data_IF_853191843954
#
_entry.id   IF_853191843954
#
_cell.length_a   1.000
_cell.length_b   1.000
_cell.length_c   1.000
_cell.angle_alpha   90.00
_cell.angle_beta   90.00
_cell.angle_gamma   90.00
#
_symmetry.space_group_name_H-M   'P 1'
#
loop_
_entity.id
_entity.type
_entity.pdbx_description
1 polymer ?
#
# COMPACT_ATOMS: atom_id res chain seq x y z
N UNK A 1 -17.60 -29.78 39.40
CA UNK A 1 -17.49 -28.66 38.53
C UNK A 1 -18.21 -28.46 37.61
N UNK A 2 -19.83 -28.11 37.62
CA UNK A 2 -21.10 -28.12 36.72
C UNK A 2 -20.64 -27.79 35.39
N UNK A 3 -20.75 -28.33 34.08
CA UNK A 3 -20.89 -27.91 32.81
C UNK A 3 -21.76 -27.09 32.09
N UNK A 4 -22.88 -26.97 33.30
CA UNK A 4 -24.47 -26.36 33.19
C UNK A 4 -24.17 -24.56 33.86
N UNK A 5 -23.23 -24.40 34.06
CA UNK A 5 -23.09 -23.08 34.05
C UNK A 5 -22.26 -22.33 32.92
N UNK A 6 -21.59 -22.96 32.47
CA UNK A 6 -20.81 -22.21 31.13
C UNK A 6 -21.55 -22.09 30.22
N UNK A 7 -21.98 -23.06 29.86
CA UNK A 7 -23.66 -23.02 28.69
C UNK A 7 -24.84 -21.80 29.07
N UNK A 8 -24.62 -21.26 30.30
CA UNK A 8 -25.90 -20.19 30.83
C UNK A 8 -25.25 -18.87 30.77
N UNK A 9 -24.03 -18.52 30.36
CA UNK A 9 -23.13 -17.73 30.62
C UNK A 9 -23.30 -17.10 28.95
N UNK A 10 -24.08 -15.49 28.74
CA UNK A 10 -24.30 -14.97 27.75
C UNK A 10 -23.50 -15.11 26.83
N UNK A 11 -22.24 -14.51 27.67
CA UNK A 11 -20.73 -14.47 26.28
C UNK A 11 -20.23 -16.48 25.77
N UNK A 12 -20.79 -17.54 26.24
CA UNK A 12 -20.65 -18.43 25.55
C UNK A 12 -20.90 -18.77 23.94
N UNK A 13 -21.95 -18.21 23.53
CA UNK A 13 -22.14 -18.26 22.17
C UNK A 13 -21.10 -17.15 21.17
N UNK A 14 -21.16 -16.04 22.24
CA UNK A 14 -19.75 -15.15 21.18
C UNK A 14 -18.40 -15.67 21.27
N UNK A 15 -18.03 -16.32 22.34
CA UNK A 15 -16.41 -16.66 22.55
C UNK A 15 -16.20 -18.02 21.63
N UNK A 16 -17.57 -18.73 21.44
CA UNK A 16 -17.66 -20.08 20.59
C UNK A 16 -17.52 -18.97 18.97
N UNK A 17 -18.11 -18.79 18.42
CA UNK A 17 -18.58 -17.85 17.33
C UNK A 17 -16.99 -17.08 16.99
N UNK A 18 -16.66 -16.67 18.00
CA UNK A 18 -15.19 -15.75 17.63
C UNK A 18 -14.31 -16.66 17.37
N UNK A 19 -14.38 -17.83 18.43
CA UNK A 19 -13.45 -19.09 17.97
C UNK A 19 -13.59 -19.92 16.92
N UNK A 20 -14.72 -20.24 16.07
CA UNK A 20 -14.98 -20.59 14.94
C UNK A 20 -14.51 -19.61 13.76
N UNK A 21 -14.38 -18.22 13.72
CA UNK A 21 -14.37 -17.33 13.13
C UNK A 21 -12.72 -17.16 13.25
N UNK A 22 -11.87 -17.11 13.82
CA UNK A 22 -10.07 -17.30 14.28
C UNK A 22 -9.76 -18.79 13.35
N UNK A 23 -10.53 -19.66 13.50
CA UNK A 23 -9.64 -20.65 12.97
C UNK A 23 -10.57 -20.42 11.14
N UNK A 24 -11.62 -20.31 10.86
CA UNK A 24 -11.76 -20.18 9.40
C UNK A 24 -10.80 -19.01 9.06
N UNK A 25 -10.68 -17.94 9.29
CA UNK A 25 -9.73 -16.59 8.71
C UNK A 25 -8.67 -17.26 8.86
N UNK A 26 -8.05 -18.00 9.53
CA UNK A 26 -6.66 -18.85 9.16
C UNK A 26 -6.19 -19.41 8.60
N UNK A 27 -6.96 -20.70 8.15
CA UNK A 27 -7.73 -21.74 7.45
C UNK A 27 -7.48 -21.14 6.06
N UNK A 28 -8.60 -19.68 5.49
CA UNK A 28 -8.65 -19.32 5.03
C UNK A 28 -7.42 -18.44 4.23
N UNK A 29 -6.52 -17.95 5.26
CA UNK A 29 -5.11 -17.07 4.89
C UNK A 29 -4.08 -18.07 4.72
N UNK A 30 -4.14 -19.25 5.10
CA UNK A 30 -2.93 -20.41 5.08
C UNK A 30 -3.36 -20.76 3.51
N UNK A 31 -4.56 -21.17 2.77
CA UNK A 31 -5.08 -21.70 1.57
C UNK A 31 -4.61 -20.48 0.85
N UNK A 32 -5.29 -19.36 0.78
CA UNK A 32 -4.97 -18.03 -0.51
C UNK A 32 -3.34 -18.27 0.01
N UNK A 33 -2.49 -18.14 0.74
CA UNK A 33 -1.08 -18.27 0.62
C UNK A 33 -0.40 -18.97 -0.25
N UNK A 34 -0.68 -20.23 0.18
CA UNK A 34 -0.55 -21.77 -0.16
C UNK A 34 -0.37 -21.18 -1.90
N UNK A 35 -1.32 -21.05 -2.20
CA UNK A 35 -2.59 -20.57 -3.65
C UNK A 35 -1.05 -19.68 -4.21
N UNK A 36 -1.33 -18.17 -4.26
CA UNK A 36 -0.60 -17.04 -4.20
C UNK A 36 0.89 -17.79 -4.41
N UNK A 37 1.65 -17.90 -3.03
CA UNK A 37 3.16 -18.65 -3.39
C UNK A 37 3.27 -19.26 -4.52
N UNK A 38 2.08 -20.43 -4.60
CA UNK A 38 2.46 -21.10 -5.95
C UNK A 38 2.29 -20.69 -7.62
N UNK A 39 1.51 -19.61 -7.58
CA UNK A 39 0.64 -19.23 -8.66
C UNK A 39 2.09 -18.48 -9.16
N UNK A 40 2.33 -17.31 -8.44
CA UNK A 40 3.84 -16.32 -8.31
C UNK A 40 5.01 -16.89 -8.49
N UNK A 41 5.36 -17.96 -7.78
CA UNK A 41 6.61 -18.55 -8.14
C UNK A 41 7.37 -18.08 -9.38
N UNK A 42 6.65 -18.09 -10.54
CA UNK A 42 7.71 -17.38 -12.09
C UNK A 42 7.61 -16.00 -12.00
N UNK A 43 7.48 -15.46 -11.37
CA UNK A 43 7.46 -13.81 -11.03
C UNK A 43 8.05 -13.43 -10.01
N UNK A 44 9.43 -12.77 -10.32
CA UNK A 44 9.96 -12.51 -8.77
C UNK A 44 9.29 -11.37 -8.00
N UNK A 45 9.03 -10.15 -9.02
CA UNK A 45 8.15 -9.13 -8.31
C UNK A 45 7.11 -8.99 -7.61
N UNK A 46 6.72 -10.07 -7.92
CA UNK A 46 4.84 -10.69 -7.52
C UNK A 46 5.16 -11.38 -6.73
N UNK A 47 5.83 -12.62 -6.52
CA UNK A 47 6.74 -13.17 -5.49
C UNK A 47 7.21 -12.87 -4.20
N UNK A 48 7.73 -11.83 -4.55
CA UNK A 48 8.21 -10.30 -3.40
C UNK A 48 7.00 -10.04 -2.31
N UNK A 49 6.40 -9.33 -3.55
CA UNK A 49 4.78 -8.58 -2.80
C UNK A 49 4.02 -9.67 -2.11
N UNK A 50 3.85 -10.66 -2.63
CA UNK A 50 2.76 -12.09 -1.71
C UNK A 50 3.71 -12.60 -0.02
N UNK A 51 5.03 -12.24 -0.64
CA UNK A 51 5.74 -13.00 0.69
C UNK A 51 5.87 -11.67 1.83
N UNK A 52 5.83 -10.29 1.26
CA UNK A 52 5.50 -9.09 2.09
C UNK A 52 4.00 -9.09 2.67
N UNK A 53 3.15 -9.12 2.12
CA UNK A 53 1.71 -9.32 2.49
C UNK A 53 1.64 -10.62 3.17
N UNK A 54 2.20 -11.91 3.65
CA UNK A 54 1.60 -12.86 4.38
C UNK A 54 2.09 -12.86 5.73
N UNK A 55 2.44 -11.92 6.41
CA UNK A 55 2.65 -11.77 7.82
C UNK A 55 1.30 -10.67 8.38
N UNK A 56 1.08 -9.36 7.67
CA UNK A 56 -0.13 -8.87 8.01
C UNK A 56 -0.90 -9.44 7.78
N UNK A 57 -1.55 -9.75 6.88
CA UNK A 57 -2.66 -10.59 6.32
C UNK A 57 -3.17 -11.54 7.14
N UNK A 58 -2.14 -12.66 8.05
CA UNK A 58 -2.39 -12.94 8.85
C UNK A 58 -3.00 -12.74 10.47
N UNK A 59 -3.04 -11.44 10.73
CA UNK A 59 -3.80 -11.13 11.96
C UNK A 59 -4.63 -10.31 11.30
N UNK A 60 -4.48 -9.38 10.08
CA UNK A 60 -5.67 -8.41 9.58
C UNK A 60 -7.23 -9.52 9.12
N UNK A 61 -7.19 -10.81 8.55
CA UNK A 61 -8.22 -11.51 8.18
C UNK A 61 -8.72 -12.05 9.84
N UNK A 62 -8.11 -12.34 10.69
CA UNK A 62 -8.90 -12.58 11.86
C UNK A 62 -9.29 -11.47 12.44
N UNK A 63 -8.45 -10.48 12.94
CA UNK A 63 -9.36 -9.23 13.26
C UNK A 63 -10.73 -8.92 12.51
N UNK A 64 -10.83 -8.89 11.03
CA UNK A 64 -12.22 -8.88 10.01
C UNK A 64 -12.93 -9.53 10.72
N UNK A 65 -12.56 -10.99 10.97
CA UNK A 65 -13.43 -11.93 10.91
C UNK A 65 -14.52 -11.79 12.54
N UNK A 66 -13.29 -11.39 13.18
CA UNK A 66 -13.61 -10.82 14.94
C UNK A 66 -14.70 -9.66 14.63
N UNK A 67 -14.70 -8.72 14.04
CA UNK A 67 -15.36 -7.45 13.89
C UNK A 67 -16.81 -7.70 13.19
N UNK A 68 -17.01 -8.50 12.59
CA UNK A 68 -18.19 -9.25 11.95
C UNK A 68 -18.83 -10.04 13.47
N UNK A 69 -18.28 -10.91 14.00
CA UNK A 69 -18.75 -11.81 15.30
C UNK A 69 -18.94 -10.53 16.37
N UNK A 70 -18.27 -9.49 16.48
CA UNK A 70 -18.27 -8.12 17.94
C UNK A 70 -19.44 -7.56 17.03
N UNK A 71 -20.33 -7.00 15.92
CA UNK A 71 -20.68 -6.63 15.68
C UNK A 71 -22.54 -7.54 15.21
N UNK A 72 -22.49 -8.68 14.88
CA UNK A 72 -23.42 -9.22 15.19
C UNK A 72 -23.51 -10.23 16.89
N UNK A 73 -23.08 -9.71 17.81
CA UNK A 73 -23.09 -9.74 19.07
C UNK A 73 -24.24 -9.03 19.91
N UNK A 74 -25.00 -9.43 20.71
CA UNK A 74 -25.93 -8.52 21.46
C UNK A 74 -25.95 -7.96 22.33
N UNK A 75 -26.27 -6.33 22.28
CA UNK A 75 -25.70 -5.51 23.25
C UNK A 75 -26.22 -5.53 24.40
N UNK A 76 -26.70 -6.57 25.29
CA UNK A 76 -27.18 -6.48 26.36
C UNK A 76 -25.86 -7.34 26.82
N UNK A 77 -24.76 -7.68 26.11
CA UNK A 77 -23.20 -7.87 26.95
C UNK A 77 -22.73 -7.22 27.82
N UNK A 78 -22.42 -6.85 28.77
CA UNK A 78 -21.65 -6.39 29.50
C UNK A 78 -20.13 -6.19 28.95
N UNK A 79 -19.86 -4.82 28.84
CA UNK A 79 -18.49 -4.31 28.29
C UNK A 79 -18.51 -5.13 26.43
N UNK A 80 -19.53 -5.11 25.71
CA UNK A 80 -19.10 -5.37 24.27
C UNK A 80 -18.74 -4.29 23.40
N UNK A 81 -19.23 -2.96 23.73
CA UNK A 81 -18.89 -1.98 23.48
C UNK A 81 -16.96 -1.63 23.08
N UNK A 82 -16.65 -1.79 24.70
CA UNK A 82 -15.30 -1.58 24.74
C UNK A 82 -14.11 -2.82 23.74
N UNK A 83 -14.86 -4.10 23.60
CA UNK A 83 -14.41 -5.16 22.97
C UNK A 83 -14.83 -4.45 21.70
N UNK A 84 -15.71 -4.14 21.29
CA UNK A 84 -15.68 -3.68 19.62
C UNK A 84 -14.65 -2.54 19.03
N UNK A 85 -14.58 -1.82 20.16
CA UNK A 85 -13.74 -0.33 20.17
C UNK A 85 -12.35 -0.58 20.21
N UNK A 86 -11.70 -1.37 20.79
CA UNK A 86 -10.50 -2.23 20.92
C UNK A 86 -9.96 -3.24 19.49
N UNK A 87 -10.96 -3.88 19.04
CA UNK A 87 -10.74 -4.82 18.07
C UNK A 87 -10.47 -3.87 16.97
N UNK A 88 -11.36 -2.49 16.78
CA UNK A 88 -11.49 -1.76 15.62
C UNK A 88 -9.58 -1.42 15.58
N UNK A 89 -9.18 -0.63 17.02
CA UNK A 89 -8.09 -0.08 17.05
C UNK A 89 -6.90 -1.08 16.66
N UNK A 90 -7.40 -2.56 16.96
CA UNK A 90 -6.25 -3.26 16.65
C UNK A 90 -6.66 -3.37 14.70
N UNK A 91 -7.42 -3.86 14.42
CA UNK A 91 -7.79 -3.40 12.87
C UNK A 91 -7.28 -2.31 11.95
N UNK A 92 -7.05 -1.09 12.52
CA UNK A 92 -6.22 0.08 11.74
C UNK A 92 -5.09 -0.07 12.24
N UNK A 93 -4.29 -0.36 13.43
CA UNK A 93 -3.10 -0.71 13.25
C UNK A 93 -2.53 -2.10 12.59
N UNK A 94 -3.31 -3.02 12.53
CA UNK A 94 -2.80 -4.35 11.36
C UNK A 94 -2.81 -3.68 9.91
N UNK A 95 -4.42 -3.14 9.66
CA UNK A 95 -4.05 -2.50 8.50
C UNK A 95 -2.89 -1.17 8.02
N UNK A 96 -2.74 -0.46 8.60
CA UNK A 96 -1.30 0.14 8.85
C UNK A 96 -0.40 -0.02 8.57
N UNK A 97 0.25 -1.32 9.01
CA UNK A 97 1.30 -2.64 9.46
C UNK A 97 1.07 -2.88 7.94
N UNK A 98 0.32 -3.63 7.41
CA UNK A 98 0.08 -4.39 6.00
C UNK A 98 0.19 -3.20 5.21
N UNK A 99 -0.39 -1.82 4.95
CA UNK A 99 0.27 -0.75 4.06
C UNK A 99 1.75 -0.92 4.11
N UNK A 100 2.36 -0.68 4.93
CA UNK A 100 4.57 -0.40 5.76
C UNK A 100 4.87 -1.30 4.78
N UNK A 101 4.37 -2.31 5.08
CA UNK A 101 4.85 -3.93 4.82
C UNK A 101 4.59 -4.12 3.02
N UNK A 102 3.65 -3.68 2.70
CA UNK A 102 3.13 -3.67 1.26
C UNK A 102 4.34 -2.72 0.37
N UNK A 103 4.48 -1.30 0.78
CA UNK A 103 5.20 -0.35 0.40
C UNK A 103 6.93 -0.90 0.71
N UNK A 104 7.25 -1.97 1.77
CA UNK A 104 8.35 -2.29 1.61
C UNK A 104 8.84 -3.20 1.05
N UNK A 105 8.16 -4.05 0.57
CA UNK A 105 7.59 -5.39 -0.56
C UNK A 105 8.00 -5.24 -1.71
N UNK A 106 7.58 -4.06 -2.02
CA UNK A 106 7.40 -3.30 -3.52
C UNK A 106 9.04 -2.67 -3.58
N UNK A 107 9.28 -2.11 -2.83
CA UNK A 107 10.71 -1.25 -2.46
C UNK A 107 11.78 -2.50 -2.72
N UNK A 108 11.71 -3.23 -2.13
CA UNK A 108 12.18 -4.53 -1.96
C UNK A 108 12.67 -5.39 -3.27
N UNK A 109 11.29 -5.57 -3.52
CA UNK A 109 11.27 -6.37 -5.18
C UNK A 109 11.64 -5.36 -6.22
N UNK A 110 11.90 -4.37 -6.26
CA UNK A 110 12.10 -3.05 -6.96
C UNK A 110 14.06 -3.39 -7.17
N UNK A 111 14.43 -3.48 -6.42
CA UNK A 111 15.69 -3.32 -5.51
C UNK A 111 16.16 -4.19 -5.95
N UNK A 112 15.73 -5.74 -6.26
CA UNK A 112 16.10 -7.07 -6.18
C UNK A 112 16.23 -7.40 -8.07
N UNK A 113 15.18 -6.66 -9.12
CA UNK A 113 14.88 -6.45 -10.16
C UNK A 113 16.23 -5.89 -10.52
N UNK A 114 17.49 -5.33 -10.00
CA UNK A 114 18.06 -4.43 -10.72
C UNK A 114 19.27 -4.31 -9.56
N UNK A 115 19.90 -5.75 -9.95
CA UNK A 115 20.94 -6.05 -8.99
C UNK A 115 22.39 -5.05 -9.12
N UNK A 116 22.79 -4.40 -8.51
CA UNK A 116 23.69 -3.59 -8.15
C UNK A 116 25.59 -4.20 -8.87
N UNK A 117 25.60 -5.76 -9.07
CA UNK A 117 26.96 -6.06 -8.71
C UNK A 117 27.68 -6.48 -10.28
N UNK A 118 27.20 -5.43 -11.22
CA UNK A 118 27.58 -5.23 -12.51
C UNK A 118 28.31 -3.99 -12.35
N UNK A 119 29.74 -4.19 -12.80
CA UNK A 119 30.68 -3.35 -12.70
C UNK A 119 30.00 -2.06 -13.44
N UNK A 120 30.00 -0.62 -13.14
CA UNK A 120 29.97 0.60 -13.67
C UNK A 120 28.68 0.89 -13.71
N UNK A 121 27.76 0.33 -12.45
CA UNK A 121 26.04 0.99 -13.05
C UNK A 121 25.71 2.01 -11.82
N UNK A 122 26.39 3.04 -12.29
CA UNK A 122 25.80 4.30 -11.86
C UNK A 122 24.39 4.22 -11.74
N UNK A 123 23.58 4.40 -12.41
CA UNK A 123 21.85 3.76 -12.55
C UNK A 123 21.34 2.99 -11.68
N UNK A 124 22.19 1.78 -11.12
CA UNK A 124 21.99 0.52 -10.36
C UNK A 124 21.71 1.52 -8.93
N UNK A 125 22.58 2.25 -8.71
CA UNK A 125 22.92 3.01 -7.49
C UNK A 125 21.92 3.99 -7.19
N UNK A 126 21.23 4.13 -8.41
CA UNK A 126 20.59 5.84 -8.58
C UNK A 126 19.13 5.41 -8.24
N UNK A 127 19.03 4.14 -8.91
CA UNK A 127 17.76 3.67 -8.84
C UNK A 127 17.79 2.58 -7.03
N UNK A 128 18.66 2.28 -6.38
CA UNK A 128 18.71 1.85 -4.92
C UNK A 128 18.71 2.87 -3.91
N UNK A 129 18.88 4.09 -4.17
CA UNK A 129 18.97 5.25 -3.10
C UNK A 129 17.16 6.07 -3.99
N UNK A 130 16.71 6.34 -4.55
CA UNK A 130 15.52 6.71 -5.45
C UNK A 130 14.58 6.11 -4.37
N UNK A 131 14.88 4.78 -4.71
CA UNK A 131 13.54 3.49 -4.25
C UNK A 131 13.25 3.63 -2.89
N UNK A 132 14.34 3.42 -2.32
CA UNK A 132 14.45 4.05 -0.71
C UNK A 132 13.61 5.04 -0.28
N UNK A 133 14.37 6.22 -0.88
CA UNK A 133 13.76 7.43 -0.12
C UNK A 133 12.47 7.61 -0.42
N UNK A 134 12.31 7.11 -1.56
CA UNK A 134 10.72 7.10 -2.21
C UNK A 134 10.13 6.32 -0.85
N UNK A 135 10.33 4.98 -0.64
CA UNK A 135 9.75 4.03 0.35
C UNK A 135 9.27 5.12 1.52
N UNK A 136 10.34 4.69 1.71
CA UNK A 136 10.49 5.72 3.45
C UNK A 136 9.53 6.94 4.04
N UNK A 137 9.57 7.84 2.58
CA UNK A 137 8.87 8.63 2.79
C UNK A 137 7.36 8.61 2.94
N UNK A 138 7.02 7.44 1.62
CA UNK A 138 5.89 7.07 1.69
C UNK A 138 4.97 6.05 3.05
N UNK A 139 5.93 5.47 3.55
CA UNK A 139 6.04 4.63 4.85
C UNK A 139 5.88 5.78 5.92
N UNK A 140 6.24 6.84 5.87
CA UNK A 140 6.28 7.68 6.96
C UNK A 140 4.81 8.19 6.89
N UNK A 141 4.27 9.16 5.50
CA UNK A 141 2.37 9.14 5.22
C UNK A 141 2.29 7.93 6.38
N UNK A 142 2.06 6.87 5.08
CA UNK A 142 1.09 5.43 5.70
C UNK A 142 1.04 5.51 7.16
N UNK A 143 2.27 5.80 8.21
CA UNK A 143 2.16 5.57 9.37
C UNK A 143 1.27 6.76 10.35
N UNK A 144 1.68 8.25 9.59
CA UNK A 144 1.31 9.31 10.14
C UNK A 144 -0.62 9.40 9.76
N UNK A 145 -1.17 8.96 8.78
CA UNK A 145 -2.15 8.36 8.40
C UNK A 145 -3.04 7.29 9.38
N UNK A 146 -2.45 6.18 9.40
CA UNK A 146 -3.10 5.72 10.09
C UNK A 146 -2.62 6.02 12.27
N UNK A 147 -1.66 6.76 12.30
CA UNK A 147 -2.16 6.87 13.44
C UNK A 147 -3.12 7.97 13.37
N UNK A 148 -3.71 9.23 13.14
CA UNK A 148 -4.86 10.03 12.63
C UNK A 148 -5.76 8.84 12.66
N UNK A 149 -6.16 8.16 11.77
CA UNK A 149 -6.75 7.60 12.14
C UNK A 149 -7.44 6.52 13.45
N UNK A 150 -6.27 5.97 13.85
CA UNK A 150 -6.81 5.63 15.42
C UNK A 150 -7.23 6.69 16.18
N UNK A 151 -6.37 7.73 16.30
CA UNK A 151 -6.55 8.91 17.43
C UNK A 151 -8.20 9.49 16.66
N UNK A 152 -8.45 9.32 16.13
CA UNK A 152 -10.35 9.73 15.34
C UNK A 152 -11.21 8.98 15.76
N UNK A 153 -10.39 7.42 16.76
CA UNK A 153 -11.81 6.42 17.04
C UNK A 153 -12.01 7.21 18.50
N UNK A 154 -11.82 7.96 19.15
CA UNK A 154 -11.71 8.55 20.13
C UNK A 154 -12.79 9.73 20.33
N UNK A 155 -13.65 9.92 20.87
CA UNK A 155 -14.89 10.73 21.01
C UNK A 155 -14.37 11.93 20.62
N UNK A 156 -13.38 12.39 21.86
CA UNK A 156 -12.91 14.13 22.21
C UNK A 156 -11.58 14.24 20.98
N UNK A 157 -11.22 13.58 20.36
CA UNK A 157 -9.81 13.79 19.51
C UNK A 157 -10.95 13.80 17.84
N UNK A 158 -11.80 13.21 17.76
CA UNK A 158 -13.10 12.99 16.04
C UNK A 158 -13.38 14.50 16.04
N UNK A 159 -13.40 15.23 16.57
CA UNK A 159 -14.04 16.35 16.73
C UNK A 159 -12.60 17.61 15.94
N UNK A 160 -11.18 17.50 17.03
CA UNK A 160 -10.26 17.87 16.32
C UNK A 160 -9.76 17.71 14.96
N UNK A 161 -9.99 15.95 15.00
CA UNK A 161 -9.49 15.30 13.92
C UNK A 161 -10.12 15.93 12.70
N UNK A 162 -10.85 16.24 12.86
CA UNK A 162 -12.31 16.46 11.36
C UNK A 162 -11.90 18.23 10.71
N UNK A 163 -11.57 18.97 11.70
CA UNK A 163 -11.39 20.16 11.57
C UNK A 163 -9.70 19.78 10.54
N UNK A 164 -8.59 19.64 11.26
CA UNK A 164 -7.33 19.17 10.86
C UNK A 164 -7.56 18.36 9.60
N UNK A 165 -8.68 16.77 9.37
CA UNK A 165 -8.59 16.75 7.56
C UNK A 165 -9.46 17.74 7.09
N UNK A 166 -9.83 18.85 7.51
CA UNK A 166 -10.39 19.45 6.46
C UNK A 166 -9.34 20.19 5.65
N UNK A 167 -8.37 20.77 6.69
CA UNK A 167 -6.74 21.65 6.17
C UNK A 167 -6.07 21.03 5.49
N UNK A 168 -6.27 19.39 6.24
CA UNK A 168 -4.96 18.95 5.15
C UNK A 168 -5.70 18.37 3.71
N UNK A 169 -6.73 18.56 3.54
CA UNK A 169 -7.65 18.69 2.49
C UNK A 169 -7.56 19.38 1.36
N UNK A 170 -7.17 20.59 2.00
CA UNK A 170 -6.63 21.83 1.14
C UNK A 170 -4.85 21.63 1.16
N UNK A 171 -4.05 20.72 2.23
CA UNK A 171 -2.66 21.15 1.50
C UNK A 171 -2.31 19.56 0.48
N UNK A 172 -3.26 18.95 0.83
CA UNK A 172 -3.50 17.64 -0.44
C UNK A 172 -3.89 18.12 -1.74
N UNK A 173 -4.73 19.05 -1.87
CA UNK A 173 -5.30 19.77 -3.35
C UNK A 173 -3.81 20.81 -3.85
N UNK A 174 -3.63 21.56 -2.33
CA UNK A 174 -1.93 22.32 -3.80
C UNK A 174 -1.14 21.27 -3.45
N UNK A 175 -0.66 20.16 -3.13
CA UNK A 175 0.54 19.17 -3.30
C UNK A 175 -0.15 18.67 -4.65
N UNK A 176 -1.59 17.96 -5.09
CA UNK A 176 -1.93 17.37 -6.10
C UNK A 176 -1.53 18.46 -7.33
N UNK A 177 -1.78 19.66 -7.51
CA UNK A 177 -1.63 20.80 -8.10
C UNK A 177 -0.44 21.35 -8.94
N UNK A 178 0.63 21.21 -7.43
CA UNK A 178 1.95 20.97 -7.57
C UNK A 178 2.50 19.79 -8.64
N UNK A 179 1.99 18.29 -8.08
CA UNK A 179 2.32 17.51 -8.99
C UNK A 179 2.11 17.21 -10.14
N UNK A 180 1.34 18.25 -10.62
CA UNK A 180 0.53 18.37 -12.08
C UNK A 180 1.26 18.14 -13.32
N UNK A 181 2.35 19.18 -13.17
CA UNK A 181 3.40 18.77 -14.37
C UNK A 181 4.18 17.65 -14.36
N UNK A 182 4.20 16.98 -13.83
CA UNK A 182 4.93 15.38 -13.35
C UNK A 182 3.99 13.93 -14.06
N UNK A 183 3.05 14.18 -13.51
CA UNK A 183 1.60 13.58 -14.20
C UNK A 183 1.22 13.81 -15.58
N UNK A 184 1.62 15.24 -15.92
CA UNK A 184 1.10 15.78 -17.49
C UNK A 184 2.24 15.44 -18.10
N UNK A 185 3.42 15.09 -17.87
CA UNK A 185 4.60 14.92 -18.58
C UNK A 185 4.51 13.27 -18.42
N UNK A 186 4.31 12.37 -17.30
CA UNK A 186 4.04 10.59 -17.48
C UNK A 186 2.99 10.21 -18.97
N UNK A 187 1.80 11.21 -18.57
CA UNK A 187 0.75 10.85 -19.64
C UNK A 187 0.80 11.36 -21.06
N UNK A 188 1.60 12.30 -21.32
CA UNK A 188 2.39 12.23 -22.88
C UNK A 188 3.04 11.75 -23.01
N UNK A 189 4.28 11.19 -22.44
CA UNK A 189 5.51 10.10 -22.54
C UNK A 189 4.93 8.54 -23.00
N UNK A 190 3.95 8.09 -21.95
CA UNK A 190 2.73 6.94 -22.46
C UNK A 190 2.01 7.28 -23.60
N UNK A 191 1.61 8.17 -24.03
CA UNK A 191 0.96 8.54 -25.56
C UNK A 191 1.43 7.77 -26.77
N UNK A 192 2.71 8.97 -26.23
CA UNK A 192 3.62 9.14 -27.56
C UNK A 192 4.36 7.46 -27.32
N UNK A 193 4.59 6.78 -26.20
CA UNK A 193 4.96 5.13 -26.48
C UNK A 193 4.38 4.45 -26.91
N UNK A 194 2.70 4.81 -26.56
CA UNK A 194 1.16 3.72 -27.54
C UNK A 194 1.00 4.34 -28.60
N UNK A 195 0.84 5.46 -29.12
CA UNK A 195 0.54 6.01 -30.20
C UNK A 195 1.39 5.96 -31.05
N UNK A 196 2.81 6.34 -30.73
CA UNK A 196 3.92 6.41 -31.48
C UNK A 196 4.07 7.19 -32.66
N UNK A 197 3.33 8.74 -32.65
CA UNK A 197 3.39 9.74 -33.34
C UNK A 197 4.79 9.97 -34.12
N UNK A 198 5.88 9.67 -32.75
CA UNK A 198 7.24 9.86 -33.03
C UNK A 198 8.07 8.62 -32.83
N UNK A 199 9.03 8.29 -33.46
CA UNK A 199 9.93 7.10 -33.48
C UNK A 199 11.29 7.62 -33.40
N UNK A 200 11.92 6.45 -32.60
CA UNK A 200 13.46 6.71 -32.26
C UNK A 200 13.78 6.72 -33.79
N UNK A 201 15.05 7.75 -33.85
CA UNK A 201 15.64 8.21 -35.18
C UNK A 201 15.14 8.53 -35.80
N UNK A 202 13.71 9.15 -35.57
CA UNK A 202 13.38 10.44 -36.46
C UNK A 202 14.20 11.69 -36.01
N UNK A 203 13.53 12.68 -37.17
CA UNK A 203 14.42 13.87 -37.27
C UNK A 203 13.15 14.97 -36.98
N UNK A 204 13.55 15.75 -35.86
CA UNK A 204 12.13 16.99 -35.71
C UNK A 204 13.09 18.14 -35.63
N UNK A 205 12.71 19.27 -35.51
CA UNK A 205 12.96 20.92 -35.31
C UNK A 205 12.17 21.50 -33.87
N UNK A 206 13.28 21.60 -33.30
CA UNK A 206 12.22 21.81 -31.93
C UNK A 206 12.94 23.05 -31.16
N UNK A 207 12.09 24.12 -30.86
CA UNK A 207 12.85 25.22 -30.63
C UNK A 207 13.69 26.14 -31.57
N UNK A 208 13.52 25.57 -32.74
CA UNK A 208 14.23 26.23 -34.31
C UNK A 208 15.64 25.27 -34.74
N UNK A 209 16.06 24.19 -33.52
CA UNK A 209 17.18 23.66 -33.68
C UNK A 209 16.64 21.96 -34.41
N UNK A 210 17.71 21.53 -35.42
CA UNK A 210 17.03 20.22 -35.73
C UNK A 210 18.25 19.22 -35.08
N UNK A 211 17.19 18.18 -34.29
CA UNK A 211 17.35 17.30 -33.72
C UNK A 211 17.35 15.55 -33.77
N UNK A 212 17.82 14.57 -33.84
CA UNK A 212 17.22 13.07 -33.99
C UNK A 212 17.00 12.77 -32.48
N UNK A 213 15.50 11.98 -32.55
CA UNK A 213 15.22 11.68 -31.42
C UNK A 213 16.25 10.04 -31.17
N UNK A 214 16.77 10.46 -29.87
CA UNK A 214 17.87 9.42 -29.14
C UNK A 214 17.28 8.10 -28.23
N UNK A 215 16.55 8.66 -27.40
CA UNK A 215 15.29 8.16 -26.44
C UNK A 215 13.91 8.71 -26.16
N UNK A 216 12.98 8.02 -25.98
CA UNK A 216 11.68 8.29 -25.68
C UNK A 216 11.16 7.77 -23.74
N UNK A 217 11.56 8.98 -23.03
CA UNK A 217 11.53 8.09 -21.54
C UNK A 217 9.59 8.64 -21.54
N UNK A 218 9.54 8.33 -20.16
CA UNK A 218 7.86 7.94 -20.00
C UNK A 218 7.19 9.55 -19.83
N UNK A 219 8.62 10.24 -19.18
CA UNK A 219 8.73 12.18 -19.01
C UNK A 219 9.01 13.07 -19.94
N UNK A 220 9.69 12.66 -20.66
CA UNK A 220 10.50 13.45 -21.82
C UNK A 220 11.25 12.87 -22.77
N UNK A 221 11.62 13.21 -24.11
CA UNK A 221 12.09 12.71 -25.19
C UNK A 221 13.35 13.23 -25.52
N UNK A 222 15.14 12.67 -25.56
CA UNK A 222 16.20 12.94 -25.60
C UNK A 222 16.12 13.38 -27.60
N UNK A 223 16.66 14.35 -27.71
CA UNK A 223 16.88 15.09 -28.61
C UNK A 223 18.46 15.15 -28.90
N UNK A 224 19.19 14.11 -29.86
CA UNK A 224 20.64 14.52 -30.28
C UNK A 224 20.76 15.30 -31.02
N UNK A 225 20.94 17.01 -30.61
CA UNK A 225 21.53 18.01 -31.90
C UNK A 225 22.42 17.92 -32.73
N UNK A 226 22.43 18.09 -34.09
CA UNK A 226 23.43 17.92 -35.06
C UNK A 226 25.07 19.04 -34.75
N UNK A 227 24.90 19.67 -33.65
CA UNK A 227 26.37 19.95 -33.11
C UNK A 227 27.06 19.33 -32.35
N UNK A 228 26.81 18.05 -31.85
CA UNK A 228 27.43 17.20 -30.49
C UNK A 228 28.09 17.73 -29.35
N UNK A 229 26.76 18.88 -29.27
CA UNK A 229 26.96 19.70 -27.87
C UNK A 229 25.90 19.82 -26.78
#
# INVERSE_FOLDING_TARGET
MRFDTLFAHPWFHTWLAALVAILAATVVHRIAQAVLSRVTRPMPLVHAMVKAVRSPAGFVLPLIALQAVWQAAPDDLHFIGRVRHLNGLLLIACMTWLVVRLIRGFADGVIAAHPVDVEDNMNARRILTQTRVIARSTMSVAVVIGAAMMLMTFPGAKQVGASLLASAGVIGIVGGLAAKPVFSNLIAGLQIALAQPIRIDDVLIVEGEWGRVEEITGSYVVLKIWDDR
#
